data_IF_115942442932
#
_entry.id   IF_115942442932
#
_cell.length_a   1.000
_cell.length_b   1.000
_cell.length_c   1.000
_cell.angle_alpha   90.00
_cell.angle_beta   90.00
_cell.angle_gamma   90.00
#
_symmetry.space_group_name_H-M   'P 1'
#
loop_
_entity.id
_entity.type
_entity.pdbx_description
1 polymer ?
#
# COMPACT_ATOMS: atom_id res chain seq x y z
N UNK A 1 -41.52 -4.12 -17.37
CA UNK A 1 -40.53 -4.59 -17.64
C UNK A 1 -39.51 -4.84 -16.43
N UNK A 2 -39.30 -5.85 -15.48
CA UNK A 2 -38.09 -5.98 -13.93
C UNK A 2 -36.91 -5.31 -14.69
N UNK A 3 -36.33 -4.09 -14.24
CA UNK A 3 -35.14 -3.46 -14.18
C UNK A 3 -34.08 -4.81 -14.06
N UNK A 4 -33.43 -4.63 -14.99
CA UNK A 4 -32.12 -5.95 -15.08
C UNK A 4 -30.75 -4.77 -14.37
N UNK A 5 -30.99 -5.68 -13.38
CA UNK A 5 -29.59 -5.39 -12.33
C UNK A 5 -28.30 -5.98 -12.68
N UNK A 6 -27.10 -5.59 -12.44
CA UNK A 6 -26.03 -6.10 -12.38
C UNK A 6 -25.33 -5.89 -11.43
N UNK A 7 -24.45 -7.32 -10.61
CA UNK A 7 -23.43 -6.63 -9.71
C UNK A 7 -22.32 -6.06 -9.74
N UNK A 8 -21.74 -5.07 -8.83
CA UNK A 8 -20.71 -4.81 -8.05
C UNK A 8 -20.45 -5.47 -7.05
N UNK A 9 -18.80 -4.30 -6.69
CA UNK A 9 -18.52 -5.03 -5.42
C UNK A 9 -18.62 -5.02 -4.12
N UNK A 10 -19.94 -4.00 -4.17
CA UNK A 10 -20.66 -3.69 -2.68
C UNK A 10 -21.90 -3.57 -2.64
N UNK A 11 -22.55 -3.73 -4.04
CA UNK A 11 -24.09 -3.04 -4.31
C UNK A 11 -24.54 -3.89 -5.92
N UNK A 12 -25.79 -3.90 -5.83
CA UNK A 12 -26.01 -4.12 -7.48
C UNK A 12 -26.62 -2.88 -7.75
N UNK A 13 -26.59 -2.40 -8.87
CA UNK A 13 -26.71 -1.47 -10.19
C UNK A 13 -27.62 -1.68 -11.42
N UNK A 14 -28.39 -0.69 -11.19
CA UNK A 14 -29.63 -0.53 -12.50
C UNK A 14 -28.44 0.41 -13.36
N UNK A 15 -29.37 0.54 -14.99
CA UNK A 15 -28.45 1.15 -15.82
C UNK A 15 -28.86 2.26 -15.47
N UNK A 16 -30.30 3.43 -15.34
CA UNK A 16 -30.23 4.52 -14.74
C UNK A 16 -29.01 5.01 -13.64
N UNK A 17 -28.93 4.17 -12.45
CA UNK A 17 -27.99 4.67 -11.62
C UNK A 17 -26.53 4.38 -11.99
N UNK A 18 -26.42 3.62 -12.96
CA UNK A 18 -24.81 3.40 -14.11
C UNK A 18 -25.15 4.40 -14.93
N UNK A 19 -25.63 4.92 -15.58
CA UNK A 19 -26.10 6.19 -16.29
C UNK A 19 -25.73 7.59 -15.54
N UNK A 20 -26.29 7.81 -14.25
CA UNK A 20 -25.94 9.05 -13.74
C UNK A 20 -24.43 8.90 -12.92
N UNK A 21 -23.85 7.77 -12.78
CA UNK A 21 -22.70 8.06 -12.16
C UNK A 21 -21.11 8.46 -12.82
N UNK A 22 -20.05 8.87 -12.46
CA UNK A 22 -18.73 9.64 -12.89
C UNK A 22 -17.71 8.68 -12.32
N UNK A 23 -18.07 6.99 -12.81
CA UNK A 23 -17.33 6.19 -12.58
C UNK A 23 -16.96 5.67 -13.50
N UNK A 24 -16.18 4.99 -14.03
CA UNK A 24 -15.90 3.28 -15.30
C UNK A 24 -16.63 2.11 -14.32
N UNK A 25 -18.44 2.39 -14.62
CA UNK A 25 -19.18 1.23 -14.44
C UNK A 25 -18.51 -0.13 -14.71
N UNK A 26 -18.51 -0.07 -16.32
CA UNK A 26 -18.21 -1.38 -17.26
C UNK A 26 -17.30 -1.85 -16.58
N UNK A 27 -15.87 -0.97 -16.38
CA UNK A 27 -14.54 -2.09 -15.56
C UNK A 27 -14.90 -2.34 -14.10
N UNK A 28 -15.59 -1.60 -13.27
CA UNK A 28 -15.95 -1.83 -11.99
C UNK A 28 -16.83 -3.03 -11.99
N UNK A 29 -17.62 -3.94 -12.77
CA UNK A 29 -18.39 -4.92 -13.45
C UNK A 29 -17.43 -6.36 -13.28
N UNK A 30 -16.19 -6.13 -14.29
CA UNK A 30 -15.09 -6.92 -14.36
C UNK A 30 -14.40 -7.39 -12.91
N UNK A 31 -14.61 -6.51 -11.74
CA UNK A 31 -14.15 -6.87 -10.50
C UNK A 31 -14.58 -7.71 -9.92
N UNK A 32 -15.57 -8.28 -10.13
CA UNK A 32 -16.57 -9.55 -9.33
C UNK A 32 -15.64 -10.63 -9.68
N UNK A 33 -15.56 -10.87 -11.21
CA UNK A 33 -15.09 -11.97 -11.72
C UNK A 33 -13.26 -12.07 -11.33
N UNK A 34 -12.72 -10.82 -11.87
CA UNK A 34 -11.56 -11.21 -10.95
C UNK A 34 -11.33 -11.53 -9.69
N UNK A 35 -11.87 -10.66 -8.91
CA UNK A 35 -11.83 -11.28 -7.54
C UNK A 35 -12.45 -12.64 -7.36
N UNK A 36 -13.26 -13.00 -7.85
CA UNK A 36 -13.41 -14.42 -7.55
C UNK A 36 -12.33 -15.57 -7.96
N UNK A 37 -11.93 -15.20 -9.13
CA UNK A 37 -10.83 -16.30 -9.78
C UNK A 37 -9.40 -15.89 -8.81
N UNK A 38 -8.68 -14.67 -8.48
CA UNK A 38 -7.96 -14.62 -7.59
C UNK A 38 -8.01 -14.95 -6.69
N UNK A 39 -9.08 -14.81 -5.84
CA UNK A 39 -9.64 -15.72 -4.09
C UNK A 39 -9.04 -16.97 -4.46
N UNK A 40 -9.83 -17.97 -5.64
CA UNK A 40 -9.90 -18.86 -5.71
C UNK A 40 -8.41 -19.50 -5.80
N UNK A 41 -7.41 -19.37 -6.67
CA UNK A 41 -6.56 -18.78 -7.01
C UNK A 41 -5.11 -18.53 -5.49
N UNK A 42 -5.45 -17.75 -4.55
CA UNK A 42 -5.38 -18.35 -3.79
C UNK A 42 -5.46 -19.22 -2.55
N UNK A 43 -6.85 -19.57 -2.76
CA UNK A 43 -6.99 -20.66 -1.91
C UNK A 43 -6.34 -22.28 -2.14
N UNK A 44 -6.35 -22.10 -3.31
CA UNK A 44 -5.88 -23.38 -3.56
C UNK A 44 -4.32 -23.65 -3.85
N UNK A 45 -3.42 -22.26 -3.31
CA UNK A 45 -2.05 -21.98 -2.84
C UNK A 45 -2.24 -22.37 -1.81
N UNK A 46 -2.97 -22.25 -0.90
CA UNK A 46 -2.70 -22.29 0.82
C UNK A 46 -1.73 -23.18 1.96
N UNK A 47 -1.25 -24.11 0.79
CA UNK A 47 -0.15 -25.10 1.67
C UNK A 47 0.89 -24.04 0.73
N UNK A 48 1.25 -23.52 0.31
CA UNK A 48 2.00 -22.63 -0.28
C UNK A 48 2.27 -21.23 1.18
N UNK A 49 0.89 -20.91 0.55
CA UNK A 49 1.19 -20.00 2.04
C UNK A 49 1.87 -20.39 3.34
N UNK A 50 0.87 -21.66 3.76
CA UNK A 50 1.66 -22.53 5.20
C UNK A 50 3.22 -22.18 4.72
N UNK A 51 3.97 -22.62 3.72
CA UNK A 51 5.70 -22.89 3.70
C UNK A 51 5.90 -21.30 3.61
N UNK A 52 5.64 -20.53 3.12
CA UNK A 52 6.16 -19.13 2.87
C UNK A 52 6.18 -18.47 4.45
N UNK A 53 4.89 -18.26 5.20
CA UNK A 53 4.99 -18.07 6.45
C UNK A 53 5.52 -18.82 7.22
N UNK A 54 5.74 -20.17 7.69
CA UNK A 54 6.92 -20.90 8.37
C UNK A 54 8.90 -20.72 7.72
N UNK A 55 8.34 -20.23 6.13
CA UNK A 55 10.05 -19.70 6.18
C UNK A 55 9.93 -18.13 6.77
N UNK A 56 9.34 -17.21 6.15
CA UNK A 56 9.39 -16.17 7.06
C UNK A 56 9.83 -15.86 8.85
N UNK A 57 8.83 -16.62 9.47
CA UNK A 57 9.07 -16.84 10.77
C UNK A 57 9.86 -17.73 11.46
N UNK A 58 10.94 -18.32 10.59
CA UNK A 58 11.94 -19.42 10.86
C UNK A 58 10.89 -20.52 11.77
N UNK A 59 10.15 -21.18 11.34
CA UNK A 59 9.39 -22.40 12.12
C UNK A 59 10.01 -23.84 11.58
N UNK A 60 10.17 -24.40 12.10
CA UNK A 60 10.54 -25.89 11.54
C UNK A 60 9.92 -26.75 10.85
N UNK A 61 8.67 -26.03 11.11
CA UNK A 61 7.51 -27.47 10.06
C UNK A 61 6.42 -26.63 9.54
N UNK A 62 5.95 -26.31 8.75
CA UNK A 62 5.22 -25.78 7.69
C UNK A 62 3.84 -26.22 8.38
N UNK A 63 3.34 -26.97 9.08
CA UNK A 63 2.07 -27.62 10.03
C UNK A 63 1.62 -26.75 11.22
N UNK A 64 2.62 -26.02 11.40
CA UNK A 64 2.71 -25.27 12.77
C UNK A 64 1.82 -23.71 12.00
N UNK A 65 1.83 -23.70 10.95
CA UNK A 65 0.69 -22.49 10.31
C UNK A 65 -0.91 -22.80 10.11
N UNK A 66 -2.09 -22.43 10.52
CA UNK A 66 -2.94 -22.87 9.99
C UNK A 66 -3.67 -21.93 9.28
N UNK A 67 -3.85 -21.78 7.99
CA UNK A 67 -4.54 -20.82 7.36
C UNK A 67 -6.00 -20.48 7.62
N UNK A 68 -6.44 -19.39 8.04
CA UNK A 68 -7.69 -19.54 8.11
C UNK A 68 -8.83 -19.48 6.74
N UNK A 69 -10.21 -20.14 6.99
CA UNK A 69 -11.10 -19.98 5.92
C UNK A 69 -11.21 -18.87 5.23
N UNK A 70 -11.68 -19.58 4.02
CA UNK A 70 -12.07 -17.96 3.06
C UNK A 70 -13.10 -17.04 3.45
N UNK A 71 -14.08 -17.62 4.44
CA UNK A 71 -14.47 -16.82 4.99
C UNK A 71 -14.22 -15.54 5.89
N UNK A 72 -13.15 -15.56 6.75
CA UNK A 72 -12.51 -15.19 7.76
C UNK A 72 -11.53 -13.91 6.85
N UNK A 73 -11.14 -14.13 5.13
CA UNK A 73 -10.43 -13.51 5.19
C UNK A 73 -10.93 -12.07 4.86
N UNK A 74 -10.11 -11.28 5.51
CA UNK A 74 -10.37 -9.60 4.98
C UNK A 74 -9.56 -9.15 4.13
N UNK A 75 -10.87 -8.55 3.30
CA UNK A 75 -10.48 -7.71 2.24
C UNK A 75 -11.07 -6.42 1.90
N UNK A 76 -10.03 -5.58 1.54
CA UNK A 76 -10.13 -4.04 0.85
C UNK A 76 -10.40 -3.76 -0.25
N UNK A 77 -10.29 -2.44 -0.39
CA UNK A 77 -10.32 -2.07 -2.09
C UNK A 77 -9.04 -2.67 -3.08
N UNK A 78 -7.96 -2.47 -2.27
CA UNK A 78 -6.94 -2.79 -2.78
C UNK A 78 -5.45 -3.85 -2.39
N UNK A 79 -6.05 -4.62 -1.65
CA UNK A 79 -5.67 -5.74 -0.82
C UNK A 79 -6.60 -6.69 -0.60
N UNK A 80 -6.33 -8.18 -0.41
CA UNK A 80 -6.89 -9.05 0.29
C UNK A 80 -5.98 -9.82 1.49
N UNK A 81 -6.24 -9.90 2.74
CA UNK A 81 -5.61 -10.31 3.53
C UNK A 81 -6.22 -11.54 4.50
N UNK A 82 -5.31 -12.62 4.40
CA UNK A 82 -5.34 -13.81 4.84
C UNK A 82 -5.15 -14.06 6.56
N UNK A 83 -5.69 -14.35 7.25
CA UNK A 83 -4.75 -14.69 8.91
C UNK A 83 -4.38 -15.39 8.83
N UNK A 84 -3.32 -16.00 9.37
CA UNK A 84 -2.83 -17.24 9.83
C UNK A 84 -2.17 -17.70 10.99
N UNK A 85 -2.96 -18.15 11.39
CA UNK A 85 -2.44 -18.70 12.83
C UNK A 85 -0.92 -19.76 13.19
N UNK A 86 -0.51 -19.33 14.42
CA UNK A 86 0.71 -19.76 14.34
C UNK A 86 0.53 -20.20 15.56
N UNK A 87 0.50 -22.05 15.81
CA UNK A 87 0.47 -22.89 16.60
C UNK A 87 1.52 -22.65 17.58
N UNK A 88 3.10 -22.48 17.41
CA UNK A 88 4.02 -22.53 18.12
C UNK A 88 3.99 -21.14 19.19
N UNK A 89 3.29 -20.19 18.83
CA UNK A 89 2.94 -18.96 19.49
C UNK A 89 1.40 -18.86 20.13
N UNK A 90 1.28 -19.58 20.61
CA UNK A 90 0.10 -19.66 21.69
C UNK A 90 -0.92 -19.53 20.92
N UNK A 91 -1.27 -19.93 19.33
CA UNK A 91 -2.10 -19.43 18.54
C UNK A 91 -2.07 -17.58 18.25
N UNK A 92 -1.11 -16.68 18.25
CA UNK A 92 -0.89 -15.80 17.82
C UNK A 92 -1.39 -15.52 16.31
N UNK A 93 -1.80 -14.17 15.97
CA UNK A 93 -1.89 -14.84 14.57
C UNK A 93 -0.60 -14.01 13.96
N UNK A 94 -0.78 -13.94 12.42
CA UNK A 94 0.31 -13.02 11.60
C UNK A 94 -1.17 -12.89 10.57
N UNK A 95 -0.55 -11.86 9.54
CA UNK A 95 -1.82 -11.26 8.36
C UNK A 95 -0.49 -11.22 6.83
N UNK A 96 -1.07 -12.23 6.31
CA UNK A 96 -0.53 -12.17 4.65
C UNK A 96 -1.21 -11.28 3.83
N UNK A 97 -0.77 -10.25 3.42
CA UNK A 97 -1.52 -9.39 2.50
C UNK A 97 -0.90 -9.25 1.45
N UNK A 98 -2.26 -9.31 0.15
CA UNK A 98 -1.64 -9.82 -1.02
C UNK A 98 -2.47 -8.36 -1.68
N UNK A 99 -1.40 -7.06 -2.75
CA UNK A 99 -2.20 -6.52 -3.29
C UNK A 99 -3.63 -7.04 -4.41
N UNK A 100 -4.40 -6.51 -4.49
CA UNK A 100 -5.20 -7.16 -5.66
C UNK A 100 -5.06 -7.14 -7.14
N UNK A 101 -4.42 -7.21 -8.22
CA UNK A 101 -3.87 -7.06 -9.14
C UNK A 101 -4.84 -6.36 -10.02
N UNK A 102 -5.84 -6.67 -9.84
CA UNK A 102 -7.06 -6.01 -10.47
C UNK A 102 -7.11 -4.61 -10.18
N UNK A 103 -6.46 -4.23 -8.88
CA UNK A 103 -7.16 -2.62 -8.65
C UNK A 103 -5.76 -1.93 -8.72
N UNK A 104 -4.78 -2.39 -8.97
CA UNK A 104 -3.07 -1.53 -8.87
C UNK A 104 -2.87 -0.98 -9.99
N UNK A 105 -3.68 -1.67 -10.85
CA UNK A 105 -3.34 -1.55 -12.67
C UNK A 105 -2.07 -2.33 -13.06
N UNK A 106 -1.66 -3.17 -12.80
CA UNK A 106 -0.93 -4.06 -13.02
C UNK A 106 -1.02 -4.71 -14.39
N UNK A 107 -1.81 -4.75 -14.87
CA UNK A 107 -1.74 -5.52 -16.73
C UNK A 107 -1.99 -4.17 -17.32
N UNK A 108 -2.29 -2.76 -16.81
CA UNK A 108 -2.08 -1.41 -17.96
C UNK A 108 -0.55 -1.23 -17.36
N UNK A 109 -0.17 -1.11 -16.09
CA UNK A 109 1.08 -0.80 -16.00
C UNK A 109 1.90 -1.95 -15.04
N UNK A 110 2.47 -3.09 -16.00
CA UNK A 110 3.07 -4.14 -15.24
C UNK A 110 4.24 -4.14 -13.65
N UNK A 111 4.12 -4.35 -13.33
CA UNK A 111 5.20 -4.20 -12.11
C UNK A 111 4.13 -3.68 -10.78
N UNK A 112 2.86 -2.67 -11.23
CA UNK A 112 2.45 -2.01 -10.31
C UNK A 112 2.13 -2.68 -8.75
N UNK A 113 1.56 -3.78 -8.71
CA UNK A 113 1.68 -4.59 -7.85
C UNK A 113 3.27 -4.60 -6.57
N UNK A 114 4.15 -4.74 -7.48
CA UNK A 114 5.41 -4.96 -6.96
C UNK A 114 5.95 -3.71 -6.40
N UNK A 115 5.78 -2.69 -6.85
CA UNK A 115 6.09 -1.04 -7.04
C UNK A 115 5.48 -0.58 -5.05
N UNK A 116 4.21 -1.02 -5.34
CA UNK A 116 3.17 -0.80 -4.54
C UNK A 116 4.10 -1.90 -3.01
N UNK A 117 3.94 -2.84 -3.03
CA UNK A 117 4.80 -3.86 -2.25
C UNK A 117 6.13 -2.96 -1.52
N UNK A 118 6.97 -2.70 -2.46
CA UNK A 118 8.66 -2.18 -2.58
C UNK A 118 8.09 -0.95 -1.30
N UNK A 119 6.52 0.40 -1.60
CA UNK A 119 6.61 1.46 -0.80
C UNK A 119 6.19 0.85 0.37
N UNK A 120 5.42 0.30 0.60
CA UNK A 120 4.68 -0.17 1.84
C UNK A 120 5.44 -0.45 3.10
N UNK A 121 6.69 -2.14 2.62
CA UNK A 121 8.03 -2.13 2.79
C UNK A 121 8.90 -1.27 3.79
N UNK A 122 9.23 -0.31 2.11
CA UNK A 122 10.65 0.87 2.67
C UNK A 122 9.79 1.78 3.59
N UNK A 123 8.60 2.20 3.50
CA UNK A 123 8.14 3.39 4.73
C UNK A 123 7.80 1.76 5.87
N UNK A 124 7.57 1.38 6.06
CA UNK A 124 8.31 -0.32 7.22
C UNK A 124 9.50 0.20 7.91
N UNK A 125 10.79 0.22 6.84
CA UNK A 125 11.82 0.48 7.17
C UNK A 125 11.94 0.95 7.83
N UNK A 126 11.57 2.96 7.10
CA UNK A 126 12.02 4.03 7.45
C UNK A 126 11.46 4.17 8.60
N UNK A 127 10.07 3.88 9.03
CA UNK A 127 9.56 4.33 10.31
C UNK A 127 9.75 3.17 11.29
N UNK A 128 10.49 2.11 11.21
CA UNK A 128 11.47 0.70 12.45
C UNK A 128 12.80 1.60 12.94
N UNK A 129 13.33 2.41 11.75
CA UNK A 129 14.84 2.97 11.79
C UNK A 129 14.35 3.98 12.55
N UNK A 130 13.39 5.16 12.20
CA UNK A 130 13.60 6.72 12.44
C UNK A 130 12.73 7.11 13.25
N UNK A 131 11.29 6.69 13.68
CA UNK A 131 10.21 6.79 14.31
C UNK A 131 9.97 5.20 15.04
N UNK A 132 11.27 4.87 16.02
CA UNK A 132 10.72 3.68 16.66
C UNK A 132 9.43 3.79 17.88
N UNK A 133 9.51 5.11 18.36
CA UNK A 133 7.69 5.72 19.37
C UNK A 133 6.91 5.59 18.73
N UNK A 134 6.32 5.48 17.30
CA UNK A 134 5.48 5.13 16.47
C UNK A 134 5.21 3.82 16.21
N UNK A 135 3.82 3.09 17.11
CA UNK A 135 3.10 2.12 16.97
C UNK A 135 2.37 2.22 15.68
N UNK A 136 3.36 0.80 15.23
CA UNK A 136 3.10 0.36 14.18
C UNK A 136 3.19 -1.26 14.03
N UNK A 137 2.74 -2.14 12.89
CA UNK A 137 2.52 -3.61 13.10
C UNK A 137 3.74 -3.78 12.31
N UNK A 138 3.83 -5.30 13.46
CA UNK A 138 5.65 -5.44 12.78
C UNK A 138 5.68 -6.12 11.19
N UNK A 139 6.41 -5.82 10.31
CA UNK A 139 6.25 -5.82 9.11
C UNK A 139 7.47 -7.25 9.21
N UNK A 140 7.13 -8.64 8.87
CA UNK A 140 7.89 -9.87 9.13
C UNK A 140 9.07 -10.27 8.00
N UNK A 141 8.42 -10.00 6.48
CA UNK A 141 9.27 -10.44 5.38
C UNK A 141 7.95 -9.78 3.90
N UNK A 142 8.30 -9.58 3.12
CA UNK A 142 7.40 -9.32 1.60
C UNK A 142 8.41 -10.33 0.64
N UNK A 143 7.82 -10.41 -0.40
CA UNK A 143 8.04 -11.13 -1.12
C UNK A 143 7.35 -10.10 -2.99
N UNK A 144 8.08 -10.39 -4.41
CA UNK A 144 7.79 -9.86 -5.17
C UNK A 144 7.14 -10.75 -6.05
N UNK A 145 6.09 -10.44 -6.69
CA UNK A 145 5.54 -11.31 -8.14
C UNK A 145 6.96 -12.00 -8.68
N UNK A 146 7.75 -11.56 -9.15
CA UNK A 146 9.20 -12.39 -9.19
C UNK A 146 10.17 -13.25 -8.75
N UNK A 147 9.17 -13.18 -7.48
CA UNK A 147 10.19 -14.82 -6.33
C UNK A 147 11.05 -14.14 -5.64
N UNK A 148 11.23 -13.04 -5.65
CA UNK A 148 12.33 -12.50 -4.74
C UNK A 148 11.85 -11.97 -3.35
N UNK A 149 12.38 -12.60 -2.49
CA UNK A 149 11.84 -12.80 -0.80
C UNK A 149 12.75 -11.72 -0.51
N UNK A 150 12.12 -10.85 0.97
CA UNK A 150 13.23 -10.30 1.82
C UNK A 150 12.33 -11.12 3.24
N UNK A 151 12.87 -10.76 4.15
CA UNK A 151 12.70 -11.24 5.73
C UNK A 151 13.19 -10.52 6.60
N UNK A 152 12.64 -10.02 7.71
CA UNK A 152 13.35 -9.32 8.37
C UNK A 152 14.33 -10.29 8.97
N UNK A 153 15.56 -8.96 9.44
CA UNK A 153 16.94 -9.95 10.11
C UNK A 153 16.83 -10.58 10.92
N UNK A 154 15.75 -10.13 12.03
CA UNK A 154 15.89 -10.61 13.74
C UNK A 154 14.77 -12.28 13.30
N UNK A 155 14.46 -12.69 12.24
CA UNK A 155 13.80 -13.85 11.94
C UNK A 155 14.76 -14.69 10.98
N UNK A 156 15.83 -14.69 10.97
CA UNK A 156 16.91 -15.28 9.80
C UNK A 156 17.67 -16.13 10.77
N UNK A 157 18.36 -17.38 10.31
CA UNK A 157 19.21 -18.30 10.89
C UNK A 157 19.64 -17.33 11.67
N UNK A 158 20.82 -18.07 12.61
CA UNK A 158 22.01 -17.17 13.52
C UNK A 158 23.16 -17.17 12.75
N UNK A 159 23.42 -17.83 12.17
CA UNK A 159 25.24 -17.41 10.98
C UNK A 159 24.33 -16.18 10.63
N UNK A 160 23.34 -16.12 9.26
CA UNK A 160 23.08 -15.41 7.97
C UNK A 160 22.84 -13.98 8.73
N UNK A 161 22.35 -14.15 10.21
CA UNK A 161 21.66 -13.11 11.23
C UNK A 161 23.40 -12.14 11.62
N UNK A 162 23.89 -13.13 12.13
CA UNK A 162 25.71 -12.34 12.82
C UNK A 162 26.04 -12.00 11.13
N UNK A 163 26.34 -12.51 10.04
CA UNK A 163 26.98 -12.02 8.76
C UNK A 163 26.34 -10.53 8.67
N UNK A 164 25.33 -10.50 8.58
CA UNK A 164 24.28 -9.57 8.04
C UNK A 164 24.51 -8.31 9.11
N UNK A 165 24.51 -8.21 10.06
CA UNK A 165 24.74 -7.99 11.48
C UNK A 165 26.37 -7.08 11.53
N UNK A 166 27.38 -8.11 10.85
CA UNK A 166 28.74 -7.64 11.04
C UNK A 166 28.79 -6.61 9.71
N UNK A 167 28.46 -7.09 8.30
CA UNK A 167 28.30 -6.28 7.23
C UNK A 167 27.62 -4.93 7.18
N UNK A 168 26.60 -4.62 8.07
CA UNK A 168 26.02 -3.37 8.43
C UNK A 168 26.65 -2.61 9.43
N UNK A 169 27.67 -3.35 10.47
CA UNK A 169 28.51 -2.87 11.02
C UNK A 169 30.22 -1.86 10.32
N UNK A 170 30.28 -3.35 9.52
CA UNK A 170 31.26 -2.83 8.51
C UNK A 170 31.28 -1.86 7.94
N UNK A 171 30.30 -1.51 6.73
CA UNK A 171 29.38 -1.01 5.76
C UNK A 171 29.10 0.82 6.76
N UNK A 172 28.94 0.59 7.81
CA UNK A 172 28.41 2.03 8.50
C UNK A 172 29.57 2.20 9.25
N UNK A 173 31.06 1.58 9.81
CA UNK A 173 31.95 1.76 10.03
C UNK A 173 32.42 2.68 8.78
N UNK A 174 32.70 2.15 7.84
CA UNK A 174 33.43 2.53 6.15
C UNK A 174 32.54 3.74 5.77
N UNK A 175 31.62 4.21 6.55
CA UNK A 175 30.66 5.28 5.34
C UNK A 175 29.91 4.97 4.79
N UNK A 176 30.11 3.74 4.12
CA UNK A 176 28.89 3.35 2.94
C UNK A 176 27.52 3.09 3.65
N UNK A 177 26.65 3.56 2.03
CA UNK A 177 25.13 2.82 2.61
C UNK A 177 25.31 1.70 3.48
N UNK A 178 23.91 1.70 4.25
CA UNK A 178 23.81 0.65 5.23
C UNK A 178 22.31 -0.19 4.51
N UNK A 179 22.48 -1.40 4.45
CA UNK A 179 21.09 -2.11 3.90
C UNK A 179 19.96 -2.31 5.18
N UNK A 180 18.88 -2.00 4.67
CA UNK A 180 17.84 -2.36 5.21
C UNK A 180 18.21 -3.81 6.65
N UNK A 181 17.15 -3.41 7.63
CA UNK A 181 17.18 -4.74 8.32
C UNK A 181 16.09 -5.98 7.38
N UNK A 182 15.77 -5.72 6.48
CA UNK A 182 14.83 -6.52 5.42
C UNK A 182 16.36 -6.88 4.52
N UNK A 183 16.26 -8.45 5.11
CA UNK A 183 17.66 -9.23 3.90
C UNK A 183 17.08 -10.33 2.85
N UNK A 184 17.23 -10.13 1.94
CA UNK A 184 16.71 -10.30 0.71
C UNK A 184 17.45 -12.13 0.46
N UNK A 185 16.61 -13.32 -0.29
CA UNK A 185 17.08 -14.38 0.06
C UNK A 185 16.17 -14.66 -1.16
N UNK A 186 16.58 -15.97 -2.01
CA UNK A 186 15.57 -16.37 -2.77
C UNK A 186 14.93 -18.08 -2.27
N UNK A 187 13.58 -18.17 -2.46
CA UNK A 187 12.80 -19.06 -1.65
C UNK A 187 12.31 -20.21 -2.79
N UNK A 188 13.15 -20.24 -3.43
CA UNK A 188 12.94 -20.61 -5.09
C UNK A 188 11.65 -20.37 -5.75
N UNK A 189 10.69 -21.36 -6.51
CA UNK A 189 10.05 -21.14 -7.23
C UNK A 189 8.36 -21.05 -6.69
N UNK A 190 8.42 -20.83 -5.47
CA UNK A 190 7.52 -20.27 -4.42
C UNK A 190 6.44 -19.10 -4.85
N UNK A 191 6.24 -18.81 -6.18
CA UNK A 191 5.53 -18.03 -6.88
C UNK A 191 3.97 -17.96 -6.08
N UNK A 192 3.77 -17.13 -5.28
CA UNK A 192 2.18 -16.92 -5.02
C UNK A 192 1.51 -16.34 -5.62
N UNK A 193 0.28 -16.68 -6.67
CA UNK A 193 -0.84 -16.37 -7.50
C UNK A 193 0.35 -15.56 -8.45
N UNK A 194 1.41 -15.30 -9.08
CA UNK A 194 2.19 -13.95 -9.75
C UNK A 194 2.02 -12.47 -9.16
N UNK A 195 1.52 -12.52 -7.92
CA UNK A 195 1.39 -11.44 -7.10
C UNK A 195 2.46 -11.68 -5.67
N UNK A 196 2.92 -10.32 -5.72
CA UNK A 196 3.95 -9.91 -4.23
C UNK A 196 2.92 -10.43 -2.85
N UNK A 197 3.59 -10.54 -1.68
CA UNK A 197 2.71 -9.70 -0.88
C UNK A 197 3.86 -9.66 0.22
N UNK A 198 2.65 -9.04 1.78
CA UNK A 198 3.54 -8.56 2.54
C UNK A 198 2.78 -9.33 3.87
N UNK A 199 3.77 -9.59 4.97
CA UNK A 199 4.00 -11.32 5.88
C UNK A 199 3.66 -10.08 7.14
N UNK A 200 2.42 -9.32 8.04
CA UNK A 200 2.72 -8.30 8.75
C UNK A 200 2.10 -8.69 10.16
N UNK A 201 2.13 -8.30 11.17
CA UNK A 201 1.24 -8.62 12.44
C UNK A 201 0.13 -8.44 12.30
N UNK A 202 -0.63 -9.44 13.16
CA UNK A 202 -2.27 -9.57 13.28
C UNK A 202 -2.15 -8.50 14.50
N UNK A 203 -3.50 -7.54 14.23
CA UNK A 203 -3.80 -6.47 15.66
C UNK A 203 -4.89 -7.45 16.23
N UNK A 204 -4.81 -8.08 17.58
CA UNK A 204 -5.84 -8.92 18.28
C UNK A 204 -6.91 -8.45 18.64
N UNK A 205 -7.82 -8.63 18.57
CA UNK A 205 -9.22 -7.25 18.91
C UNK A 205 -9.13 -6.95 20.79
N UNK A 206 -8.29 -7.93 21.45
CA UNK A 206 -7.37 -7.98 23.05
C UNK A 206 -6.79 -6.58 22.77
N UNK A 207 -6.05 -5.94 22.01
CA UNK A 207 -4.81 -5.33 22.08
C UNK A 207 -5.86 -3.85 21.30
N UNK A 208 -6.97 -4.28 20.25
CA UNK A 208 -7.31 -2.78 19.91
C UNK A 208 -8.32 -3.18 18.85
N UNK A 209 -9.21 -2.47 18.82
CA UNK A 209 -10.33 -2.05 17.81
C UNK A 209 -9.97 -1.41 16.54
N UNK A 210 -10.84 -1.14 15.49
CA UNK A 210 -10.71 0.09 14.82
C UNK A 210 -11.80 1.47 15.22
N UNK A 211 -11.04 2.43 15.08
CA UNK A 211 -12.31 3.53 15.75
C UNK A 211 -13.50 4.02 15.46
N UNK A 212 -13.44 3.61 14.06
CA UNK A 212 -14.72 3.38 13.22
C UNK A 212 -15.99 3.06 14.03
N UNK A 213 -15.06 1.54 14.79
CA UNK A 213 -16.65 1.46 15.27
C UNK A 213 -17.21 1.79 16.51
N UNK A 214 -16.77 2.50 17.06
CA UNK A 214 -17.12 3.11 18.63
C UNK A 214 -17.02 4.84 18.43
N UNK A 215 -16.70 4.90 17.21
CA UNK A 215 -17.02 6.78 16.77
C UNK A 215 -18.01 7.15 17.02
N UNK A 216 -19.19 6.77 16.68
CA UNK A 216 -20.51 7.31 16.03
C UNK A 216 -21.54 7.77 17.78
N UNK A 217 -20.60 6.47 18.98
CA UNK A 217 -20.89 6.56 20.14
C UNK A 217 -20.35 7.08 21.04
N UNK A 218 -19.10 7.12 21.14
CA UNK A 218 -18.20 7.63 21.99
C UNK A 218 -17.39 9.14 21.72
N UNK A 219 -17.61 10.22 20.16
CA UNK A 219 -16.69 10.91 19.78
C UNK A 219 -16.98 12.03 20.80
N UNK A 220 -18.50 12.56 21.22
CA UNK A 220 -18.60 13.49 22.20
C UNK A 220 -18.20 13.45 23.71
N UNK A 221 -17.22 12.50 23.63
CA UNK A 221 -16.46 12.38 25.31
C UNK A 221 -15.49 12.83 24.89
N UNK A 222 -14.98 13.28 25.61
CA UNK A 222 -14.00 14.93 26.26
C UNK A 222 -12.16 14.37 26.34
N UNK A 223 -12.88 12.92 27.12
CA UNK A 223 -11.52 12.61 27.34
C UNK A 223 -10.91 11.72 26.32
N UNK A 224 -11.80 10.80 25.55
CA UNK A 224 -11.31 9.86 24.79
C UNK A 224 -10.53 11.20 23.28
N UNK A 225 -11.76 12.15 23.24
CA UNK A 225 -11.23 12.94 21.95
C UNK A 225 -9.99 13.79 22.72
N UNK A 226 -9.51 14.15 23.99
CA UNK A 226 -8.21 14.75 24.00
C UNK A 226 -7.11 13.60 24.10
N UNK A 227 -7.65 12.26 24.44
CA UNK A 227 -6.80 11.45 24.27
C UNK A 227 -5.87 11.15 22.67
N UNK A 228 -6.90 11.29 21.88
CA UNK A 228 -7.16 10.75 20.29
C UNK A 228 -6.05 12.17 19.71
N UNK A 229 -6.73 13.40 20.31
CA UNK A 229 -6.08 14.55 19.21
C UNK A 229 -4.19 14.51 19.80
N UNK A 230 -4.28 13.87 21.07
CA UNK A 230 -2.75 14.07 22.09
C UNK A 230 -1.85 12.97 21.80
N UNK A 231 -2.44 11.46 20.99
CA UNK A 231 -1.66 10.73 20.37
C UNK A 231 -1.50 11.04 19.12
N UNK A 232 -2.58 11.38 18.28
CA UNK A 232 -2.31 12.01 16.70
C UNK A 232 -1.15 12.92 16.30
N UNK A 233 -1.29 14.12 17.90
CA UNK A 233 -0.43 15.26 17.49
C UNK A 233 0.93 14.49 17.54
N UNK A 234 1.58 13.58 18.93
CA UNK A 234 2.41 12.79 19.02
C UNK A 234 3.34 12.25 17.83
N UNK A 235 2.38 10.93 17.13
CA UNK A 235 2.59 10.48 15.54
C UNK A 235 3.04 11.47 14.81
N UNK A 236 2.18 12.24 14.39
CA UNK A 236 2.88 13.00 13.48
C UNK A 236 3.78 13.97 13.66
N UNK A 237 4.31 14.57 14.79
CA UNK A 237 5.36 15.63 14.99
C UNK A 237 6.50 14.45 15.38
N UNK A 238 6.32 12.79 15.80
CA UNK A 238 7.66 11.84 15.90
C UNK A 238 7.95 12.29 14.22
N UNK A 239 7.01 11.33 13.03
CA UNK A 239 7.61 11.48 11.31
C UNK A 239 7.57 12.59 10.74
N UNK A 240 7.21 13.95 11.26
CA UNK A 240 7.34 15.31 10.71
C UNK A 240 8.80 15.60 11.23
N UNK A 241 9.27 14.90 12.17
CA UNK A 241 10.64 15.21 12.89
C UNK A 241 11.81 15.07 11.88
N UNK A 242 12.08 14.17 10.89
CA UNK A 242 13.18 13.98 10.28
C UNK A 242 12.85 14.70 8.86
N UNK A 243 13.20 15.49 8.51
CA UNK A 243 13.15 16.56 6.86
C UNK A 243 13.55 15.46 5.84
N UNK A 244 12.82 14.72 4.97
CA UNK A 244 13.40 14.17 4.17
C UNK A 244 13.80 15.39 2.53
N UNK A 245 14.83 14.86 1.55
CA UNK A 245 15.14 15.69 0.84
C UNK A 245 14.46 15.95 -0.37
N UNK A 246 13.06 15.25 -0.69
CA UNK A 246 12.63 15.19 -1.93
C UNK A 246 10.87 14.75 -1.34
N UNK A 247 10.10 15.27 -2.55
CA UNK A 247 9.09 14.30 -2.38
C UNK A 247 9.06 13.07 -3.25
N UNK A 248 8.44 11.77 -2.80
CA UNK A 248 8.81 10.68 -3.37
C UNK A 248 8.36 9.63 -2.23
N UNK A 249 8.05 8.21 -2.58
CA UNK A 249 8.12 7.12 -1.90
C UNK A 249 9.57 6.34 -1.45
N UNK A 250 9.60 5.63 -0.60
CA UNK A 250 10.54 4.82 -0.20
C UNK A 250 10.30 3.68 -0.47
N UNK A 251 11.50 2.67 -1.33
CA UNK A 251 11.62 1.59 -1.63
C UNK A 251 12.57 1.10 -1.19
N UNK A 252 12.64 -0.52 -0.98
CA UNK A 252 13.68 -1.31 -0.53
C UNK A 252 13.95 -1.70 -1.89
N UNK A 253 15.48 -1.70 -2.58
CA UNK A 253 15.80 -2.33 -3.59
C UNK A 253 16.12 -3.84 -3.47
N UNK A 254 16.80 -4.16 -4.71
CA UNK A 254 16.87 -5.34 -5.06
C UNK A 254 17.96 -5.81 -4.25
N UNK A 255 18.78 -5.23 -3.66
CA UNK A 255 20.67 -4.92 -2.74
C UNK A 255 19.77 -4.76 -1.29
N UNK A 256 18.60 -4.86 -1.06
CA UNK A 256 18.23 -4.62 0.60
C UNK A 256 18.51 -3.34 1.00
N UNK A 257 18.88 -2.13 0.46
CA UNK A 257 18.57 -1.20 1.22
C UNK A 257 17.60 -0.27 0.77
N UNK A 258 17.40 0.62 1.81
CA UNK A 258 16.36 1.91 1.71
C UNK A 258 16.72 3.13 0.86
N UNK A 259 15.76 3.18 -0.14
CA UNK A 259 16.13 4.47 -0.87
C UNK A 259 14.83 5.40 -0.78
N UNK A 260 15.14 6.98 -1.03
CA UNK A 260 13.66 7.73 -1.44
C UNK A 260 13.89 7.77 -3.29
N UNK A 261 13.29 6.97 -3.77
CA UNK A 261 13.92 6.93 -5.04
C UNK A 261 12.46 6.78 -6.00
N UNK A 262 11.31 6.23 -5.06
CA UNK A 262 10.14 5.84 -6.40
C UNK A 262 9.17 7.24 -6.30
N UNK A 263 8.48 7.35 -7.55
CA UNK A 263 7.29 8.20 -7.39
C UNK A 263 7.01 8.29 -5.67
N UNK A 264 5.81 9.56 -5.56
CA UNK A 264 5.31 9.23 -4.37
C UNK A 264 3.95 8.43 -5.28
N UNK A 265 3.40 7.76 -4.47
CA UNK A 265 2.56 7.10 -4.61
C UNK A 265 1.45 6.88 -3.98
N UNK A 266 0.23 7.43 -4.57
CA UNK A 266 -0.79 7.82 -4.48
C UNK A 266 -2.07 6.71 -4.57
N UNK A 267 -2.91 6.79 -3.75
CA UNK A 267 -4.08 5.95 -3.99
C UNK A 267 -4.41 6.45 -5.67
N UNK A 268 -4.88 7.93 -5.97
CA UNK A 268 -5.10 8.19 -7.67
C UNK A 268 -4.05 7.68 -8.01
N UNK A 269 -3.12 7.37 -8.44
CA UNK A 269 -1.92 7.16 -9.09
C UNK A 269 -2.24 5.52 -9.90
N UNK A 270 -2.49 4.58 -8.35
CA UNK A 270 -3.25 3.35 -8.69
C UNK A 270 -4.67 2.87 -9.22
N UNK A 271 -5.62 4.08 -8.80
CA UNK A 271 -6.46 4.32 -9.70
C UNK A 271 -6.90 4.39 -10.89
N UNK A 272 -6.35 5.67 -11.38
CA UNK A 272 -5.48 5.62 -12.98
C UNK A 272 -5.21 4.63 -13.23
N UNK A 273 -4.17 4.54 -12.99
CA UNK A 273 -3.68 3.40 -13.93
C UNK A 273 -4.48 2.36 -13.97
N UNK A 274 -5.26 2.00 -13.00
CA UNK A 274 -6.16 0.75 -13.22
C UNK A 274 -7.33 1.07 -13.89
N UNK A 275 -7.88 2.31 -14.49
CA UNK A 275 -8.77 2.42 -15.21
C UNK A 275 -7.87 2.68 -16.86
N UNK A 276 -6.90 2.85 -16.83
CA UNK A 276 -6.35 2.70 -17.82
C UNK A 276 -5.93 4.21 -18.21
N UNK A 277 -5.66 4.94 -17.55
CA UNK A 277 -5.51 6.32 -17.65
C UNK A 277 -4.15 6.37 -17.08
N UNK A 278 -3.52 7.15 -18.34
CA UNK A 278 -1.83 7.45 -17.98
C UNK A 278 -1.65 8.74 -17.32
N UNK A 279 -0.80 7.89 -15.92
CA UNK A 279 -0.57 9.34 -15.14
C UNK A 279 0.89 9.76 -15.76
N UNK A 280 1.42 9.58 -16.41
CA UNK A 280 2.49 10.19 -16.92
C UNK A 280 4.29 10.46 -15.85
N UNK A 281 3.61 9.70 -14.74
CA UNK A 281 4.81 10.04 -13.79
C UNK A 281 5.62 8.71 -14.29
N UNK A 282 7.03 9.04 -14.51
CA UNK A 282 7.66 7.69 -14.37
C UNK A 282 8.02 7.16 -12.72
N UNK A 283 8.10 5.83 -12.15
CA UNK A 283 8.39 4.74 -11.36
C UNK A 283 9.87 5.60 -10.46
N UNK A 284 10.46 6.03 -11.31
CA UNK A 284 12.35 6.83 -10.81
C UNK A 284 11.81 7.89 -10.49
N UNK A 285 10.83 8.89 -10.74
CA UNK A 285 11.07 10.29 -10.61
C UNK A 285 10.56 10.54 -9.37
N UNK A 286 11.22 11.49 -8.48
CA UNK A 286 10.96 12.31 -7.09
C UNK A 286 11.01 13.72 -7.42
N UNK A 287 10.36 14.31 -6.45
CA UNK A 287 10.16 15.99 -6.80
C UNK A 287 11.22 16.68 -6.15
N UNK A 288 11.72 17.92 -6.03
CA UNK A 288 12.71 18.66 -5.42
C UNK A 288 11.69 19.98 -5.26
N UNK A 289 10.54 20.25 -5.73
CA UNK A 289 9.56 21.47 -5.52
C UNK A 289 8.35 20.99 -5.22
N UNK A 290 7.58 21.66 -4.39
CA UNK A 290 6.11 21.28 -4.32
C UNK A 290 5.32 21.70 -6.00
N UNK A 291 5.77 22.83 -6.47
CA UNK A 291 5.50 23.28 -7.37
C UNK A 291 5.02 22.16 -8.87
N UNK A 292 6.74 21.62 -8.80
CA UNK A 292 6.35 20.47 -10.08
C UNK A 292 5.67 19.03 -9.29
N UNK A 293 5.21 18.81 -8.21
CA UNK A 293 4.23 17.45 -8.04
C UNK A 293 3.27 18.03 -7.96
N UNK A 294 2.63 19.37 -7.69
CA UNK A 294 1.01 19.47 -7.74
C UNK A 294 0.93 19.63 -9.13
N UNK A 295 1.95 20.19 -10.13
CA UNK A 295 1.57 20.53 -11.33
C UNK A 295 1.47 18.79 -12.09
N UNK A 296 2.06 18.18 -12.00
CA UNK A 296 1.86 16.93 -11.61
C UNK A 296 0.32 16.01 -11.52
N UNK A 297 0.24 16.36 -10.50
CA UNK A 297 -1.19 15.81 -10.23
C UNK A 297 -2.45 16.37 -10.48
N UNK A 298 -2.20 17.76 -10.74
CA UNK A 298 -3.33 18.90 -11.60
C UNK A 298 -2.98 17.88 -12.86
N UNK A 299 -2.51 17.34 -13.43
CA UNK A 299 -2.38 16.94 -14.87
C UNK A 299 -3.20 15.48 -14.94
N UNK A 300 -3.39 14.69 -14.37
CA UNK A 300 -4.42 13.47 -13.55
C UNK A 300 -5.63 13.91 -14.19
N UNK A 301 -6.25 14.98 -13.65
CA UNK A 301 -7.83 15.81 -14.37
C UNK A 301 -7.62 15.87 -15.94
N UNK A 302 -6.27 16.35 -16.72
CA UNK A 302 -6.09 16.14 -18.06
C UNK A 302 -6.15 14.93 -18.47
N UNK A 303 -5.49 14.07 -17.64
CA UNK A 303 -5.24 12.44 -18.62
C UNK A 303 -6.57 11.60 -18.34
N UNK A 304 -7.30 12.66 -17.55
CA UNK A 304 -8.83 11.34 -16.96
C UNK A 304 -9.47 11.76 -18.45
N UNK A 305 -9.99 13.38 -18.47
CA UNK A 305 -10.35 14.11 -19.25
C UNK A 305 -10.38 13.42 -20.67
N UNK A 306 -9.13 13.24 -21.13
CA UNK A 306 -9.01 13.07 -22.67
C UNK A 306 -8.75 11.66 -22.70
N UNK A 307 -8.70 10.17 -21.76
CA UNK A 307 -8.49 8.89 -21.65
C UNK A 307 -9.69 8.19 -21.59
N UNK A 308 -10.77 8.76 -20.45
CA UNK A 308 -11.67 8.15 -19.80
C UNK A 308 -13.11 8.21 -20.74
N UNK A 309 -13.66 7.22 -21.36
CA UNK A 309 -14.66 7.74 -22.05
C UNK A 309 -16.46 8.73 -20.98
N UNK A 310 -16.29 8.04 -19.94
CA UNK A 310 -17.03 8.54 -18.99
C UNK A 310 -16.64 9.69 -18.31
N UNK A 311 -15.60 10.47 -18.42
CA UNK A 311 -15.21 11.51 -18.05
C UNK A 311 -15.68 12.88 -17.77
N UNK A 312 -16.79 12.88 -18.77
CA UNK A 312 -17.46 14.13 -19.10
C UNK A 312 -19.01 13.27 -19.27
N UNK A 313 -20.29 14.13 -18.38
CA UNK A 313 -21.71 13.39 -18.67
C UNK A 313 -22.30 14.52 -19.60
N UNK A 314 -21.76 15.75 -19.77
CA UNK A 314 -22.49 16.61 -20.76
C UNK A 314 -22.03 17.63 -20.61
N UNK A 315 -22.59 19.06 -21.36
CA UNK A 315 -21.18 20.32 -22.27
C UNK A 315 -21.76 20.96 -20.55
N UNK A 316 -22.23 21.22 -19.41
CA UNK A 316 -22.46 22.29 -18.23
C UNK A 316 -20.92 21.56 -17.18
N UNK A 317 -21.40 19.73 -17.15
CA UNK A 317 -20.26 18.70 -16.47
C UNK A 317 -18.74 19.32 -17.16
N UNK A 318 -18.65 19.50 -18.45
CA UNK A 318 -17.26 19.51 -19.19
C UNK A 318 -16.81 20.86 -18.90
N UNK A 319 -17.58 21.98 -18.81
CA UNK A 319 -17.06 23.68 -18.73
C UNK A 319 -16.89 23.28 -17.32
N UNK A 320 -17.83 22.81 -16.04
CA UNK A 320 -17.38 22.93 -14.22
C UNK A 320 -16.28 22.21 -14.45
N UNK A 321 -15.90 21.04 -14.95
CA UNK A 321 -14.11 20.08 -14.42
C UNK A 321 -13.33 21.02 -15.17
N UNK A 322 -13.81 21.46 -16.36
CA UNK A 322 -12.43 22.29 -16.65
C UNK A 322 -12.02 23.46 -16.52
N UNK A 323 -13.11 25.00 -16.44
CA UNK A 323 -12.79 25.66 -15.28
C UNK A 323 -12.48 25.79 -14.06
N UNK A 324 -12.92 24.77 -13.40
CA UNK A 324 -12.24 24.23 -11.93
C UNK A 324 -10.41 23.75 -12.35
N UNK A 325 -10.32 22.74 -13.20
CA UNK A 325 -8.99 22.62 -13.21
C UNK A 325 -8.25 23.86 -13.43
N UNK A 326 -8.78 24.73 -14.67
CA UNK A 326 -8.06 25.87 -15.03
C UNK A 326 -8.40 26.79 -13.55
N UNK A 327 -8.79 26.91 -13.19
CA UNK A 327 -8.87 27.39 -11.55
C UNK A 327 -7.87 27.15 -10.69
N UNK A 328 -7.77 26.29 -10.54
CA UNK A 328 -7.00 25.33 -9.34
C UNK A 328 -5.37 25.79 -10.33
N UNK A 329 -5.31 25.36 -11.34
CA UNK A 329 -3.99 25.91 -12.18
C UNK A 329 -3.14 27.17 -11.58
N UNK A 330 -4.43 28.18 -11.87
CA UNK A 330 -3.93 29.56 -11.70
C UNK A 330 -3.82 30.29 -10.40
N UNK A 331 -5.05 29.55 -9.39
CA UNK A 331 -4.56 30.12 -8.08
C UNK A 331 -3.75 29.15 -7.08
N UNK A 332 -3.08 28.24 -7.55
CA UNK A 332 -2.39 27.28 -6.48
C UNK A 332 -1.12 27.69 -6.15
N UNK A 333 -0.35 28.63 -6.87
CA UNK A 333 0.66 29.20 -6.12
C UNK A 333 0.32 30.43 -4.94
N UNK A 334 -0.70 30.71 -4.76
CA UNK A 334 -1.75 31.29 -3.34
C UNK A 334 -1.99 30.92 -2.15
N UNK A 335 -1.65 29.03 -2.29
CA UNK A 335 -2.05 28.19 -1.45
C UNK A 335 -0.45 28.02 -1.02
N UNK A 336 0.60 27.96 -1.73
CA UNK A 336 2.02 27.63 -1.37
C UNK A 336 2.72 28.71 -0.98
N UNK A 337 3.54 28.38 0.54
CA UNK A 337 4.01 29.29 0.35
C UNK A 337 5.42 29.48 -0.43
N UNK A 338 5.65 30.19 -0.95
CA UNK A 338 7.26 30.29 -1.51
C UNK A 338 8.61 29.77 -1.08
N UNK A 339 8.60 30.13 0.11
CA UNK A 339 9.81 30.36 1.46
C UNK A 339 9.84 28.34 1.41
N UNK A 340 8.85 27.57 1.44
CA UNK A 340 8.44 26.33 1.54
C UNK A 340 8.64 25.45 0.46
N UNK A 341 8.62 26.39 -0.75
CA UNK A 341 8.70 25.44 -2.14
C UNK A 341 9.33 24.18 -2.49
N UNK A 342 10.91 24.01 -1.40
CA UNK A 342 11.77 23.18 -1.55
C UNK A 342 12.14 22.69 -0.16
N UNK A 343 11.09 22.51 0.59
CA UNK A 343 11.28 21.65 1.74
C UNK A 343 11.27 22.95 3.14
N UNK A 344 10.99 22.01 3.84
CA UNK A 344 11.61 20.84 4.55
C UNK A 344 10.02 19.95 4.51
N UNK A 345 10.51 18.83 3.35
CA UNK A 345 9.40 17.80 3.25
C UNK A 345 9.05 16.62 4.41
N UNK A 346 8.37 16.43 4.20
CA UNK A 346 7.99 15.30 5.57
C UNK A 346 7.29 13.93 4.79
N UNK A 347 7.96 12.83 6.55
CA UNK A 347 6.87 11.37 6.13
C UNK A 347 5.44 11.77 6.20
N UNK A 348 4.26 11.65 5.30
CA UNK A 348 3.24 11.74 5.92
C UNK A 348 2.25 10.68 4.94
#
# INVERSE_FOLDING_TARGET
MPLRTRRLPREDITYSVAQDREVNVLHQLEYCDKKDRFFDCLYRKRNLMQAVVAHHLSLQLPDACNIADMSEWLHGSFNVCVPVTILTWQGKRVLLRFPLPYRVGDSFQPGNGDEKIRCEAGTYAWLDENCPEVPIPRLYGFALSTGQTFTRLESLPFLRQYIQRLRRHVLSWLGYPVPSRYVRHDIGSLVLADAGYLLTEYIEETQGEMLSNTWLEKQHDSRLQTNLFHDLSRIILSISRIALPRIGSFVIDNGGFLSLTNRPLSIEIQALENEEVPTNIRRDYTYTTVDSYIVDMLAFHDSRLRSQPNAINDINDSVSQMSALGAMRTIMPLFLRRELRRGPFVLL
#
